data_IF_625470565390
#
_entry.id   IF_625470565390
#
_cell.length_a   1.000
_cell.length_b   1.000
_cell.length_c   1.000
_cell.angle_alpha   90.00
_cell.angle_beta   90.00
_cell.angle_gamma   90.00
#
_symmetry.space_group_name_H-M   'P 1'
#
loop_
_entity.id
_entity.type
_entity.pdbx_description
1 polymer ?
#
# COMPACT_ATOMS: atom_id res chain seq x y z
N UNK A 1 -49.77 1.06 65.09
CA UNK A 1 -48.27 0.94 64.37
C UNK A 1 -47.48 -0.10 63.94
N UNK A 2 -47.30 -0.88 62.42
CA UNK A 2 -47.70 -2.08 62.42
C UNK A 2 -45.63 -2.24 62.20
N UNK A 3 -44.89 -2.61 63.07
CA UNK A 3 -43.58 -3.14 62.89
C UNK A 3 -43.60 -4.27 61.66
N UNK A 4 -43.09 -3.86 60.37
CA UNK A 4 -42.70 -4.64 59.44
C UNK A 4 -40.98 -5.14 59.21
N UNK A 5 -41.12 -6.29 59.11
CA UNK A 5 -39.97 -6.95 59.46
C UNK A 5 -38.99 -6.38 58.15
N UNK A 6 -37.85 -6.45 58.32
CA UNK A 6 -36.77 -6.75 56.83
C UNK A 6 -35.70 -7.36 57.30
N UNK A 7 -35.74 -8.68 56.52
CA UNK A 7 -34.80 -9.61 55.62
C UNK A 7 -33.82 -9.20 55.64
N UNK A 8 -32.80 -9.34 56.35
CA UNK A 8 -31.47 -8.83 56.01
C UNK A 8 -30.76 -9.74 54.95
N UNK A 9 -30.86 -9.81 53.69
CA UNK A 9 -29.75 -10.50 52.79
C UNK A 9 -28.32 -10.23 53.01
N UNK A 10 -27.96 -10.81 52.97
CA UNK A 10 -26.51 -11.36 52.99
C UNK A 10 -25.95 -11.95 51.93
N UNK A 11 -25.20 -11.12 51.06
CA UNK A 11 -24.70 -11.54 49.71
C UNK A 11 -23.42 -11.93 49.84
N UNK A 12 -23.29 -13.41 50.17
CA UNK A 12 -22.26 -14.41 49.91
C UNK A 12 -21.41 -13.57 48.73
N UNK A 13 -19.10 -13.67 49.14
CA UNK A 13 -18.80 -13.02 48.28
C UNK A 13 -18.58 -14.44 47.16
N UNK A 14 -18.39 -14.29 46.04
CA UNK A 14 -17.69 -14.85 45.01
C UNK A 14 -16.56 -15.67 45.42
N UNK A 15 -17.03 -16.89 44.82
CA UNK A 15 -15.15 -17.80 45.09
C UNK A 15 -14.01 -16.91 44.11
N UNK A 16 -12.85 -17.08 44.53
CA UNK A 16 -12.26 -16.48 44.21
C UNK A 16 -11.16 -17.69 43.09
N UNK A 17 -10.75 -16.80 41.90
CA UNK A 17 -10.74 -17.63 40.76
C UNK A 17 -8.87 -18.34 40.93
N UNK A 18 -9.49 -19.59 40.36
CA UNK A 18 -7.94 -20.57 40.73
C UNK A 18 -7.01 -19.97 39.58
N UNK A 19 -5.46 -19.87 40.57
CA UNK A 19 -4.71 -19.52 39.48
C UNK A 19 -4.63 -20.48 37.68
N UNK A 20 -4.28 -20.26 36.59
CA UNK A 20 -4.05 -20.74 35.46
C UNK A 20 -2.68 -21.98 35.72
N UNK A 21 -3.40 -23.56 35.33
CA UNK A 21 -2.32 -24.49 35.27
C UNK A 21 -0.97 -24.20 34.55
N UNK A 22 0.26 -23.87 34.50
CA UNK A 22 1.34 -23.88 33.93
C UNK A 22 1.50 -25.46 32.96
N UNK A 23 1.41 -25.50 32.03
CA UNK A 23 1.52 -26.84 30.95
C UNK A 23 2.85 -26.69 31.13
N UNK A 24 4.35 -27.24 31.97
CA UNK A 24 5.45 -27.63 31.36
C UNK A 24 5.43 -28.59 30.46
N UNK A 25 6.13 -28.37 29.43
CA UNK A 25 6.67 -29.12 28.25
C UNK A 25 6.25 -29.38 26.73
N UNK A 26 5.71 -27.93 26.28
CA UNK A 26 5.86 -28.25 24.94
C UNK A 26 6.78 -27.05 24.29
N UNK A 27 7.09 -27.80 23.92
CA UNK A 27 8.41 -27.25 22.87
C UNK A 27 7.58 -26.32 21.44
N UNK A 28 8.62 -24.97 21.66
CA UNK A 28 7.60 -24.10 21.01
C UNK A 28 7.82 -24.93 19.14
N UNK A 29 6.68 -25.10 18.66
CA UNK A 29 6.63 -25.83 17.31
C UNK A 29 7.60 -24.65 16.40
N UNK A 30 7.86 -25.32 15.39
CA UNK A 30 9.03 -24.67 14.59
C UNK A 30 8.14 -23.79 13.92
N UNK A 31 8.20 -21.85 14.07
CA UNK A 31 7.59 -21.18 12.99
C UNK A 31 6.74 -21.97 12.23
N UNK A 32 5.91 -21.85 11.44
CA UNK A 32 5.62 -22.44 10.36
C UNK A 32 6.71 -21.52 9.20
N UNK A 33 7.18 -22.12 8.17
CA UNK A 33 8.04 -21.30 7.20
C UNK A 33 7.17 -20.18 6.67
N UNK A 34 7.32 -18.54 6.56
CA UNK A 34 6.60 -17.90 6.19
C UNK A 34 6.04 -18.42 4.61
N UNK A 35 4.36 -17.91 4.14
CA UNK A 35 4.40 -18.15 2.62
C UNK A 35 4.76 -17.29 1.85
N UNK A 36 5.53 -18.76 1.15
CA UNK A 36 6.72 -17.96 -0.42
C UNK A 36 5.95 -16.73 -0.54
N UNK A 37 6.93 -15.90 -0.85
CA UNK A 37 6.42 -14.59 -1.09
C UNK A 37 5.59 -14.78 -2.58
N UNK A 38 4.34 -14.18 -2.39
CA UNK A 38 3.61 -14.23 -3.75
C UNK A 38 4.42 -13.44 -5.03
N UNK A 39 4.85 -14.35 -5.74
CA UNK A 39 5.98 -13.83 -6.92
C UNK A 39 4.84 -12.09 -7.47
N UNK A 40 5.13 -11.83 -7.38
CA UNK A 40 4.62 -10.05 -7.93
C UNK A 40 5.34 -10.27 -9.36
N UNK A 41 3.90 -10.59 -10.00
CA UNK A 41 4.10 -10.83 -11.38
C UNK A 41 5.54 -11.60 -11.51
N UNK A 42 4.66 -13.01 -11.81
CA UNK A 42 5.26 -13.99 -13.08
C UNK A 42 5.72 -13.54 -14.60
N UNK A 43 6.66 -13.03 -14.83
CA UNK A 43 6.56 -12.92 -16.37
C UNK A 43 8.22 -13.09 -16.55
N UNK A 44 8.31 -12.59 -18.23
CA UNK A 44 9.37 -13.75 -18.76
C UNK A 44 10.73 -12.76 -18.37
N UNK A 45 10.96 -13.01 -17.58
CA UNK A 45 12.44 -11.60 -16.45
C UNK A 45 13.47 -12.24 -17.43
N UNK A 46 13.54 -13.02 -17.91
CA UNK A 46 14.38 -13.79 -19.12
C UNK A 46 14.92 -12.88 -20.49
N UNK A 47 13.42 -12.18 -20.69
CA UNK A 47 13.62 -11.10 -21.97
C UNK A 47 13.89 -9.86 -21.88
N UNK A 48 14.21 -9.66 -20.70
CA UNK A 48 14.83 -8.33 -20.15
C UNK A 48 15.70 -7.11 -20.71
N UNK A 49 15.37 -6.21 -21.47
CA UNK A 49 16.48 -5.77 -22.57
C UNK A 49 16.11 -6.04 -23.85
N UNK A 50 15.21 -7.18 -24.09
CA UNK A 50 14.87 -7.89 -25.54
C UNK A 50 13.92 -7.00 -25.81
N UNK A 51 13.02 -6.93 -25.13
CA UNK A 51 11.81 -6.02 -25.33
C UNK A 51 11.73 -4.63 -25.44
N UNK A 52 11.02 -4.58 -27.02
CA UNK A 52 10.95 -2.52 -27.19
C UNK A 52 9.62 -2.34 -27.50
N UNK A 53 8.95 -1.98 -26.66
CA UNK A 53 7.81 -1.64 -26.96
C UNK A 53 7.69 -0.48 -28.18
N UNK A 54 8.41 0.46 -28.45
CA UNK A 54 8.33 1.04 -29.63
C UNK A 54 8.15 0.75 -30.67
N UNK A 55 8.44 -0.60 -30.67
CA UNK A 55 8.54 -1.80 -31.97
C UNK A 55 7.37 -2.61 -31.76
N UNK A 56 6.60 -2.25 -30.79
CA UNK A 56 5.31 -3.38 -30.62
C UNK A 56 4.66 -2.82 -32.19
N UNK A 57 3.81 -3.93 -32.57
CA UNK A 57 3.13 -3.74 -33.64
C UNK A 57 1.69 -4.79 -33.39
N UNK A 58 0.36 -4.33 -33.97
CA UNK A 58 -0.86 -5.38 -33.59
C UNK A 58 -0.62 -6.17 -34.97
N UNK A 59 -0.53 -7.62 -34.32
CA UNK A 59 -1.01 -8.67 -35.27
C UNK A 59 -1.93 -9.74 -34.78
N UNK A 60 -2.82 -9.94 -35.86
CA UNK A 60 -3.91 -10.92 -35.31
C UNK A 60 -4.91 -10.42 -33.89
N UNK A 61 -4.57 -9.49 -34.01
CA UNK A 61 -5.84 -9.28 -32.94
C UNK A 61 -4.87 -8.66 -31.50
N UNK A 62 -3.03 -9.04 -30.98
CA UNK A 62 -2.38 -9.42 -30.43
C UNK A 62 -1.32 -8.40 -30.34
N UNK A 63 -0.57 -7.30 -29.79
CA UNK A 63 0.88 -7.00 -29.71
C UNK A 63 1.65 -7.87 -29.61
N UNK A 64 2.79 -7.76 -30.68
CA UNK A 64 3.93 -8.52 -30.96
C UNK A 64 5.08 -7.44 -31.32
N UNK A 65 6.52 -7.63 -30.24
CA UNK A 65 7.59 -7.15 -30.55
C UNK A 65 8.74 -8.07 -30.89
N UNK A 66 8.69 -7.74 -32.17
CA UNK A 66 10.15 -8.69 -32.42
C UNK A 66 11.28 -8.57 -31.74
N UNK A 67 11.87 -9.70 -31.80
CA UNK A 67 13.50 -9.98 -30.80
C UNK A 67 14.70 -10.25 -31.93
N UNK A 68 15.23 -10.52 -31.23
CA UNK A 68 16.54 -11.52 -31.73
C UNK A 68 16.61 -12.79 -32.91
N UNK A 69 17.13 -13.05 -33.47
CA UNK A 69 17.08 -13.99 -34.54
C UNK A 69 16.09 -14.66 -34.79
N UNK A 70 14.99 -13.62 -35.27
CA UNK A 70 13.45 -13.61 -36.20
C UNK A 70 12.69 -13.87 -35.18
N UNK A 71 13.04 -14.25 -33.60
CA UNK A 71 11.72 -14.61 -32.87
C UNK A 71 10.78 -13.12 -32.67
N UNK A 72 9.75 -13.47 -31.92
CA UNK A 72 8.65 -12.62 -31.98
C UNK A 72 8.12 -12.90 -30.11
N UNK A 73 7.89 -11.82 -29.12
CA UNK A 73 7.36 -11.84 -27.93
C UNK A 73 5.88 -11.27 -28.55
N UNK A 74 5.00 -12.41 -28.00
CA UNK A 74 3.27 -12.10 -28.09
C UNK A 74 3.29 -11.15 -26.71
N UNK A 75 2.98 -10.28 -26.25
CA UNK A 75 2.33 -9.51 -25.35
C UNK A 75 1.11 -9.63 -24.44
N UNK A 76 0.97 -9.17 -23.37
CA UNK A 76 -0.09 -9.51 -22.61
C UNK A 76 -0.81 -8.76 -23.07
N UNK A 77 -0.58 -7.54 -23.43
CA UNK A 77 -1.60 -6.33 -23.61
C UNK A 77 -2.55 -6.16 -24.19
N UNK A 78 -4.00 -6.02 -23.82
CA UNK A 78 -5.19 -6.43 -24.86
C UNK A 78 -4.83 -4.75 -25.88
N UNK A 79 -5.33 -4.77 -26.87
CA UNK A 79 -5.51 -3.41 -27.76
C UNK A 79 -6.58 -2.77 -27.79
N UNK A 80 -8.04 -3.18 -27.08
CA UNK A 80 -8.68 -2.69 -26.77
C UNK A 80 -8.44 -1.73 -25.24
N UNK A 81 -8.33 -2.34 -24.69
CA UNK A 81 -8.11 -1.59 -23.28
C UNK A 81 -6.80 -0.47 -23.46
N UNK A 82 -5.78 -1.20 -24.21
CA UNK A 82 -4.29 -0.17 -24.63
C UNK A 82 -5.06 1.26 -25.65
N UNK A 83 -5.57 0.95 -26.36
CA UNK A 83 -6.55 2.26 -26.83
C UNK A 83 -7.33 2.87 -25.92
N UNK A 84 -8.56 2.39 -25.30
CA UNK A 84 -8.82 3.55 -24.03
C UNK A 84 -7.95 3.87 -23.15
N UNK A 85 -7.16 3.22 -22.42
CA UNK A 85 -5.78 3.58 -21.65
C UNK A 85 -5.25 5.24 -22.63
N UNK A 86 -4.50 4.80 -23.93
CA UNK A 86 -4.41 6.21 -24.71
C UNK A 86 -5.05 7.29 -24.87
N UNK A 87 -6.63 6.98 -25.21
CA UNK A 87 -7.49 7.73 -25.36
C UNK A 87 -7.75 8.71 -23.90
N UNK A 88 -7.46 8.23 -23.22
CA UNK A 88 -7.87 9.08 -21.48
C UNK A 88 -6.67 9.92 -21.20
N UNK A 89 -4.96 9.47 -21.76
CA UNK A 89 -4.31 10.25 -21.59
C UNK A 89 -4.02 11.47 -22.47
N UNK A 90 -4.94 11.10 -23.62
CA UNK A 90 -4.94 12.16 -24.98
C UNK A 90 -5.49 13.12 -24.49
N UNK A 91 -7.22 12.85 -23.65
CA UNK A 91 -7.67 13.68 -23.67
C UNK A 91 -7.66 14.71 -22.11
N UNK A 92 -6.76 14.17 -21.51
CA UNK A 92 -6.12 14.34 -19.74
C UNK A 92 -5.11 15.20 -20.16
N UNK A 93 -4.35 14.82 -21.39
CA UNK A 93 -3.38 16.32 -21.59
C UNK A 93 -1.73 16.20 -20.92
N UNK A 94 -1.77 15.19 -19.66
CA UNK A 94 -0.46 15.20 -18.62
C UNK A 94 0.53 15.97 -19.51
N UNK A 95 1.34 16.88 -18.23
CA UNK A 95 2.70 16.94 -18.73
C UNK A 95 3.38 16.25 -18.98
N UNK A 96 3.61 15.24 -18.16
CA UNK A 96 3.53 14.05 -17.61
C UNK A 96 2.92 13.04 -16.98
N UNK A 97 2.55 11.67 -17.90
CA UNK A 97 1.38 10.65 -16.82
C UNK A 97 1.84 9.63 -17.61
N UNK A 98 0.45 8.60 -16.92
CA UNK A 98 0.75 7.28 -16.96
C UNK A 98 -0.60 6.63 -16.84
N UNK A 99 -0.91 5.62 -17.32
CA UNK A 99 -2.17 4.58 -17.17
C UNK A 99 -1.67 2.98 -17.05
N UNK A 100 -1.64 2.11 -16.27
CA UNK A 100 -1.59 1.05 -16.14
C UNK A 100 -2.84 0.02 -15.71
N UNK A 101 -3.08 -1.08 -16.21
CA UNK A 101 -3.81 -1.59 -16.52
C UNK A 101 -3.81 -3.27 -15.85
N UNK A 102 -3.85 -3.65 -14.83
CA UNK A 102 -3.35 -5.50 -14.99
C UNK A 102 -4.96 -6.04 -14.31
N UNK A 103 -4.54 -7.47 -14.94
CA UNK A 103 -5.69 -8.33 -14.43
C UNK A 103 -5.10 -8.92 -13.30
N UNK A 104 -6.23 -9.38 -12.61
CA UNK A 104 -6.06 -10.15 -11.35
C UNK A 104 -5.03 -11.19 -11.27
N UNK A 105 -4.89 -11.96 -12.25
CA UNK A 105 -3.20 -12.92 -12.43
C UNK A 105 -1.95 -12.11 -12.54
N UNK A 106 -2.12 -10.93 -12.53
CA UNK A 106 -0.70 -10.34 -12.62
C UNK A 106 -0.66 -10.00 -14.55
N UNK A 107 -1.56 -10.18 -14.99
CA UNK A 107 -1.12 -9.51 -16.70
C UNK A 107 -1.25 -8.21 -16.46
N UNK A 108 -0.14 -7.46 -17.40
CA UNK A 108 -0.54 -6.47 -18.03
C UNK A 108 -1.27 -5.88 -19.21
N UNK A 109 -2.88 -5.64 -18.86
CA UNK A 109 -3.40 -5.50 -20.45
C UNK A 109 -2.86 -4.12 -20.63
N UNK A 110 -2.93 -3.31 -20.17
CA UNK A 110 -2.71 -1.43 -21.13
C UNK A 110 -1.68 -0.92 -20.22
N UNK A 111 -0.57 -0.29 -20.91
CA UNK A 111 0.45 -0.15 -20.42
C UNK A 111 1.28 1.57 -20.93
N UNK A 112 0.34 2.54 -20.64
CA UNK A 112 0.07 3.67 -21.72
C UNK A 112 0.75 4.93 -20.61
N UNK A 113 1.30 5.68 -21.16
CA UNK A 113 2.14 7.01 -21.10
C UNK A 113 2.70 8.40 -22.19
N UNK A 114 2.66 9.31 -21.38
CA UNK A 114 3.04 10.50 -22.16
C UNK A 114 4.05 11.23 -21.69
N UNK A 115 4.98 11.43 -22.26
CA UNK A 115 6.34 11.97 -21.25
C UNK A 115 6.61 13.39 -21.76
N UNK A 116 7.88 14.19 -21.65
CA UNK A 116 7.44 15.66 -21.52
C UNK A 116 7.51 15.99 -23.34
N UNK A 117 6.27 16.98 -23.38
CA UNK A 117 6.09 17.60 -24.60
C UNK A 117 5.16 16.77 -25.54
N UNK A 118 4.03 16.08 -24.53
CA UNK A 118 2.85 15.17 -24.54
C UNK A 118 3.47 13.55 -26.07
N UNK A 119 4.48 13.85 -26.07
CA UNK A 119 4.62 12.11 -27.04
C UNK A 119 4.44 10.79 -26.03
N UNK A 120 3.90 10.10 -27.00
CA UNK A 120 3.52 8.31 -26.09
C UNK A 120 5.21 8.09 -25.76
N UNK A 121 5.09 7.92 -24.46
CA UNK A 121 6.11 7.20 -23.95
C UNK A 121 5.73 6.57 -22.44
N UNK A 122 6.00 4.95 -22.81
CA UNK A 122 5.56 3.95 -22.10
C UNK A 122 6.52 4.07 -20.75
N UNK A 123 7.31 4.13 -20.98
CA UNK A 123 8.74 4.48 -19.67
C UNK A 123 7.86 4.54 -18.79
N UNK A 124 7.61 5.82 -18.97
CA UNK A 124 6.62 7.16 -17.84
C UNK A 124 6.17 5.52 -16.76
N UNK A 125 5.21 4.77 -17.55
CA UNK A 125 4.40 4.00 -16.28
C UNK A 125 5.92 3.26 -15.53
N UNK A 126 6.51 2.78 -16.00
CA UNK A 126 7.80 1.78 -15.42
C UNK A 126 8.47 2.66 -14.21
N UNK A 127 8.69 3.42 -14.43
CA UNK A 127 10.04 4.66 -13.50
C UNK A 127 9.82 4.99 -12.31
N UNK A 128 10.12 4.76 -11.15
CA UNK A 128 9.17 5.37 -10.10
C UNK A 128 9.59 6.94 -9.73
N UNK A 129 9.36 8.17 -10.71
CA UNK A 129 9.59 9.41 -10.70
C UNK A 129 8.51 10.13 -9.94
N UNK A 130 6.90 10.12 -9.68
CA UNK A 130 6.02 10.72 -8.81
C UNK A 130 6.14 10.63 -7.84
N UNK A 131 6.00 11.19 -6.55
CA UNK A 131 5.71 10.98 -5.26
C UNK A 131 4.77 9.98 -5.22
N UNK A 132 4.89 9.28 -4.23
CA UNK A 132 3.90 8.28 -4.28
C UNK A 132 2.42 8.58 -3.28
N UNK A 133 2.42 9.84 -2.09
CA UNK A 133 2.08 10.75 -1.90
C UNK A 133 0.47 9.91 -1.07
N UNK A 134 -0.42 10.47 -1.02
CA UNK A 134 -1.68 9.46 0.02
C UNK A 134 -1.98 8.28 -0.81
N UNK A 135 -1.23 7.61 -1.64
CA UNK A 135 -1.18 5.87 -1.99
C UNK A 135 -0.43 5.44 -1.14
N UNK A 136 0.48 6.14 -0.51
CA UNK A 136 1.87 5.07 0.42
C UNK A 136 0.85 4.78 1.92
N UNK A 137 -0.21 6.07 2.08
CA UNK A 137 -1.15 5.45 3.44
C UNK A 137 -1.88 3.68 3.06
N UNK A 138 -2.04 3.32 2.11
CA UNK A 138 -2.24 1.79 1.93
C UNK A 138 -0.87 0.45 2.90
N UNK A 139 0.41 1.34 2.51
CA UNK A 139 1.66 0.52 3.00
C UNK A 139 1.18 0.74 4.22
N UNK A 140 1.57 2.23 4.65
CA UNK A 140 0.94 2.51 6.38
C UNK A 140 -0.02 1.84 6.85
N UNK A 141 -1.43 1.78 6.30
CA UNK A 141 -2.24 0.79 6.78
C UNK A 141 -2.59 -0.67 7.16
N UNK A 142 -1.74 -1.34 6.21
CA UNK A 142 -0.84 -2.80 6.03
C UNK A 142 -0.10 -2.90 7.14
N UNK A 143 0.63 -1.81 7.85
CA UNK A 143 1.63 -2.37 8.69
C UNK A 143 1.01 -1.74 9.83
N UNK A 144 0.23 -1.37 10.06
CA UNK A 144 -0.46 -0.66 11.48
C UNK A 144 -1.54 -1.62 12.19
N UNK A 145 -2.70 -2.74 10.50
CA UNK A 145 -2.72 -3.48 11.05
C UNK A 145 -2.06 -5.01 11.53
N UNK A 146 -0.80 -5.10 10.63
CA UNK A 146 0.07 -6.26 11.18
C UNK A 146 0.75 -5.53 12.27
N UNK A 147 0.62 -4.56 12.75
CA UNK A 147 1.01 -4.46 14.08
C UNK A 147 0.64 -4.62 15.15
N UNK A 148 -0.80 -5.16 14.99
CA UNK A 148 -2.08 -5.38 15.41
C UNK A 148 -2.94 -4.23 15.97
N UNK A 149 -3.12 -3.28 15.18
CA UNK A 149 -3.90 -1.94 15.39
C UNK A 149 -5.39 -2.55 15.09
N UNK A 150 -6.52 -2.46 15.98
CA UNK A 150 -7.91 -2.65 15.22
C UNK A 150 -8.48 -1.99 14.36
N UNK A 151 -8.56 -2.06 12.82
CA UNK A 151 -8.93 -1.19 11.74
C UNK A 151 -10.18 -0.54 12.52
N UNK A 152 -11.15 -0.56 13.53
CA UNK A 152 -12.33 0.23 13.98
C UNK A 152 -11.95 0.78 15.02
N UNK A 153 -10.97 0.63 15.66
CA UNK A 153 -10.31 1.44 16.76
C UNK A 153 -10.79 3.18 16.56
N UNK A 154 -11.68 3.20 17.27
CA UNK A 154 -11.72 5.02 16.83
C UNK A 154 -10.42 5.90 17.61
N UNK A 155 -10.38 7.04 17.09
CA UNK A 155 -8.87 7.82 17.16
C UNK A 155 -9.36 9.33 16.84
N UNK A 156 -9.55 9.87 17.87
CA UNK A 156 -9.89 11.42 18.20
C UNK A 156 -8.47 12.04 17.60
N UNK A 157 -9.01 13.12 16.91
CA UNK A 157 -8.06 13.86 15.77
C UNK A 157 -8.96 15.30 15.85
N UNK A 158 -7.71 16.33 15.52
CA UNK A 158 -8.10 17.70 14.79
C UNK A 158 -7.54 17.90 13.84
N UNK A 159 -8.16 18.59 12.91
CA UNK A 159 -7.15 19.49 11.70
C UNK A 159 -6.50 18.63 10.73
N UNK A 160 -5.52 18.73 10.57
CA UNK A 160 -4.28 17.92 9.84
C UNK A 160 -4.96 17.35 8.59
N UNK A 161 -5.60 17.48 8.04
CA UNK A 161 -6.06 17.28 6.49
C UNK A 161 -5.60 17.33 5.32
N UNK A 162 -4.65 18.18 5.50
CA UNK A 162 -3.51 18.64 4.28
C UNK A 162 -2.15 18.95 5.33
N UNK A 163 -2.02 18.74 6.50
CA UNK A 163 -0.56 18.67 6.88
C UNK A 163 -0.31 17.71 7.98
N UNK A 164 0.56 17.50 8.24
CA UNK A 164 1.19 17.07 9.49
C UNK A 164 2.17 18.26 10.95
N UNK A 165 1.66 17.75 11.74
CA UNK A 165 2.20 18.73 12.89
C UNK A 165 2.49 18.04 14.00
N UNK A 166 2.99 18.38 14.82
CA UNK A 166 3.55 17.54 15.98
C UNK A 166 1.89 17.58 17.23
N UNK A 167 1.69 18.66 16.94
CA UNK A 167 0.19 18.33 17.55
C UNK A 167 -0.63 17.52 17.42
N UNK A 168 -0.60 17.20 15.98
CA UNK A 168 -1.47 16.17 15.74
C UNK A 168 -1.03 14.25 15.97
N UNK A 169 0.24 14.20 16.59
CA UNK A 169 0.87 12.86 16.85
C UNK A 169 0.47 12.38 18.46
N UNK A 170 -0.36 13.70 19.42
CA UNK A 170 -0.66 13.62 20.39
C UNK A 170 -2.27 13.70 20.48
N UNK A 171 -2.82 13.05 21.64
CA UNK A 171 -4.26 13.31 21.84
C UNK A 171 -4.57 14.61 22.69
N UNK A 172 -5.41 15.77 22.46
CA UNK A 172 -5.70 16.73 22.85
C UNK A 172 -7.36 17.07 22.93
N UNK A 173 -7.86 16.62 24.23
CA UNK A 173 -9.15 16.87 23.89
C UNK A 173 -9.83 18.04 24.12
N UNK A 174 -8.84 19.39 24.15
CA UNK A 174 -9.47 21.13 23.70
C UNK A 174 -9.76 20.71 22.58
N UNK A 175 -8.74 20.16 21.60
CA UNK A 175 -9.03 20.02 19.93
C UNK A 175 -9.58 19.09 19.28
N UNK A 176 -9.88 17.62 19.62
CA UNK A 176 -9.64 16.89 18.93
C UNK A 176 -11.66 16.63 19.13
N UNK A 177 -12.06 17.39 18.60
CA UNK A 177 -13.75 17.10 18.16
C UNK A 177 -14.45 16.22 17.07
N UNK A 178 -13.40 15.57 16.78
CA UNK A 178 -14.10 14.38 15.72
C UNK A 178 -13.04 13.06 16.25
N UNK A 179 -13.89 11.96 16.26
CA UNK A 179 -12.99 10.65 16.20
C UNK A 179 -13.53 9.87 15.03
N UNK A 180 -12.51 9.07 14.44
CA UNK A 180 -12.76 8.20 12.78
C UNK A 180 -11.92 6.97 13.55
N UNK A 181 -12.20 6.51 12.46
CA UNK A 181 -11.53 4.97 12.60
C UNK A 181 -10.42 4.94 11.39
N UNK A 182 -9.15 3.30 10.56
CA UNK A 182 -8.30 3.51 10.20
C UNK A 182 -9.25 3.70 8.64
N UNK A 183 -10.28 2.95 8.17
CA UNK A 183 -10.68 2.84 7.24
C UNK A 183 -11.16 4.09 6.54
N UNK A 184 -11.84 5.07 7.37
CA UNK A 184 -12.17 6.82 7.26
C UNK A 184 -10.87 7.60 7.15
N UNK A 185 -9.49 7.29 7.59
CA UNK A 185 -7.90 8.02 7.55
C UNK A 185 -7.47 7.44 6.14
N UNK A 186 -8.03 6.56 5.73
CA UNK A 186 -7.25 5.91 4.18
C UNK A 186 -8.57 6.76 3.12
N UNK A 187 -9.62 6.28 3.70
CA UNK A 187 -10.76 6.43 2.52
C UNK A 187 -10.71 8.08 2.11
N UNK A 188 -10.29 8.90 3.34
CA UNK A 188 -10.73 10.34 2.89
C UNK A 188 -9.19 11.31 3.20
N UNK A 189 -8.47 10.33 2.70
CA UNK A 189 -7.13 10.86 2.94
C UNK A 189 -6.44 11.15 4.25
N UNK A 190 -7.06 11.36 5.84
CA UNK A 190 -7.03 12.09 6.51
C UNK A 190 -5.65 11.92 7.70
N UNK A 191 -4.56 12.76 7.11
CA UNK A 191 -3.40 12.82 7.71
C UNK A 191 -3.02 12.59 9.16
N UNK A 192 -3.83 13.36 9.89
CA UNK A 192 -3.52 13.70 11.29
C UNK A 192 -4.11 12.49 11.82
N UNK A 193 -4.92 11.18 11.30
CA UNK A 193 -5.11 9.84 12.12
C UNK A 193 -3.80 8.89 11.90
N UNK A 194 -3.70 8.95 10.63
CA UNK A 194 -2.46 8.26 9.59
C UNK A 194 -0.78 8.27 10.78
N UNK A 195 -0.85 9.54 10.62
CA UNK A 195 0.25 9.91 11.71
C UNK A 195 0.17 9.70 13.09
N UNK A 196 -1.01 10.22 13.34
CA UNK A 196 -0.65 9.90 15.09
C UNK A 196 -0.81 8.27 15.46
N UNK A 197 -1.47 7.54 14.41
CA UNK A 197 -1.44 6.19 14.27
C UNK A 197 -0.23 5.52 14.22
N UNK A 198 0.69 5.95 13.23
CA UNK A 198 1.86 5.65 12.90
C UNK A 198 2.92 5.99 13.85
N UNK A 199 3.03 7.30 14.50
CA UNK A 199 3.63 7.26 15.16
C UNK A 199 3.53 6.69 16.61
N UNK A 200 2.32 6.01 17.10
CA UNK A 200 2.49 5.10 18.33
C UNK A 200 2.60 4.04 17.90
N UNK A 201 2.51 2.99 16.71
CA UNK A 201 2.62 1.89 16.67
C UNK A 201 3.48 1.56 15.69
N UNK A 202 4.17 2.20 15.13
CA UNK A 202 5.23 1.68 13.82
C UNK A 202 6.44 2.73 14.82
N UNK A 203 7.31 1.75 14.11
CA UNK A 203 8.70 2.57 14.23
C UNK A 203 9.34 2.47 12.48
N UNK A 204 10.51 2.81 12.22
CA UNK A 204 11.09 2.38 10.90
C UNK A 204 11.31 1.34 10.42
N UNK A 205 11.44 0.60 11.29
CA UNK A 205 11.84 -1.07 10.81
C UNK A 205 10.37 -1.78 10.62
N UNK A 206 9.37 -0.96 10.96
CA UNK A 206 7.97 -1.89 10.83
C UNK A 206 7.53 -1.69 9.72
N UNK A 207 7.50 0.36 9.41
CA UNK A 207 7.27 0.54 8.10
C UNK A 207 7.99 0.17 6.80
N UNK A 208 9.32 0.09 7.13
CA UNK A 208 10.05 -0.42 6.35
C UNK A 208 10.06 -1.70 5.64
N UNK A 209 9.58 -2.64 6.70
CA UNK A 209 9.33 -4.43 6.05
C UNK A 209 7.80 -4.42 5.41
N UNK A 210 6.92 -3.49 5.89
CA UNK A 210 5.61 -3.36 4.82
C UNK A 210 6.23 -3.26 3.52
N UNK A 211 6.86 -1.87 3.55
CA UNK A 211 6.86 -1.32 2.19
C UNK A 211 7.88 -2.03 1.37
N UNK A 212 8.76 -2.69 1.66
CA UNK A 212 9.62 -4.26 1.17
C UNK A 212 9.07 -5.03 0.72
N UNK A 213 7.85 -5.50 1.48
CA UNK A 213 6.75 -6.24 1.45
C UNK A 213 6.09 -6.39 0.04
N UNK A 214 5.50 -5.38 0.12
CA UNK A 214 4.87 -4.81 -0.72
C UNK A 214 5.27 -3.97 -2.59
N UNK A 215 6.30 -4.43 -2.19
CA UNK A 215 7.23 -3.92 -3.79
C UNK A 215 8.70 -2.74 -3.47
N UNK A 216 8.55 -1.50 -2.73
CA UNK A 216 9.20 -1.15 -2.65
C UNK A 216 10.63 -1.17 -2.68
N UNK A 217 11.58 -0.75 -3.43
CA UNK A 217 13.18 -1.25 -3.35
C UNK A 217 13.51 -2.08 -4.25
N UNK A 218 12.21 -2.74 -5.18
CA UNK A 218 12.21 -4.31 -5.33
C UNK A 218 11.97 -3.94 -7.05
N UNK A 219 12.88 -4.52 -8.39
CA UNK A 219 12.21 -4.96 -9.58
C UNK A 219 11.43 -6.22 -9.55
N UNK A 220 10.42 -5.74 -10.08
CA UNK A 220 9.60 -6.86 -10.59
C UNK A 220 10.09 -7.74 -11.16
N UNK A 221 9.54 -9.31 -11.67
CA UNK A 221 9.96 -9.98 -12.24
C UNK A 221 9.67 -10.12 -13.44
N UNK A 222 9.47 -9.01 -14.72
CA UNK A 222 8.72 -8.46 -15.99
C UNK A 222 9.89 -8.96 -16.92
N UNK A 223 9.61 -8.89 -17.97
CA UNK A 223 10.32 -8.72 -19.03
C UNK A 223 11.06 -7.20 -19.46
N UNK A 224 10.16 -6.14 -18.84
CA UNK A 224 10.66 -4.61 -19.03
C UNK A 224 11.36 -4.01 -17.56
N UNK A 225 12.07 -3.76 -17.63
CA UNK A 225 12.89 -2.98 -16.55
C UNK A 225 12.24 -1.54 -15.81
N UNK A 226 11.41 -2.43 -14.92
CA UNK A 226 10.58 -1.55 -14.39
C UNK A 226 10.84 -1.29 -12.36
N UNK A 227 10.51 -0.31 -12.10
CA UNK A 227 10.94 0.07 -10.43
C UNK A 227 9.40 -0.16 -10.30
N UNK A 228 9.04 -0.42 -9.25
CA UNK A 228 7.83 -0.20 -8.14
C UNK A 228 7.90 1.24 -7.34
N UNK A 229 8.34 1.21 -6.27
CA UNK A 229 8.40 2.56 -5.75
C UNK A 229 9.99 2.41 -5.32
N UNK A 230 10.24 3.76 -4.27
CA UNK A 230 11.25 4.18 -3.30
C UNK A 230 10.64 4.42 -2.12
N UNK A 231 11.04 4.32 -1.00
CA UNK A 231 10.99 4.91 0.17
C UNK A 231 12.11 5.07 1.34
N UNK A 232 11.98 6.22 1.33
CA UNK A 232 13.51 6.68 2.46
C UNK A 232 12.59 7.20 3.78
N UNK A 233 12.74 6.12 4.62
CA UNK A 233 12.43 6.22 5.92
C UNK A 233 13.22 7.20 6.68
N UNK A 234 13.10 7.83 7.58
CA UNK A 234 13.72 9.00 8.80
C UNK A 234 13.77 8.23 10.13
N UNK A 235 14.59 8.22 10.87
CA UNK A 235 14.27 7.15 12.23
C UNK A 235 13.48 6.88 13.13
N UNK A 236 12.09 8.13 12.90
CA UNK A 236 11.26 8.60 14.01
C UNK A 236 10.43 9.77 13.87
N UNK A 237 9.89 9.80 14.85
CA UNK A 237 9.45 10.83 14.99
C UNK A 237 8.13 11.62 14.18
N UNK A 238 7.92 13.12 13.99
CA UNK A 238 7.21 13.27 13.17
C UNK A 238 7.44 13.44 11.94
N UNK A 239 9.10 13.55 11.36
CA UNK A 239 9.17 13.09 9.98
C UNK A 239 8.85 11.77 9.65
N UNK A 240 9.26 10.88 10.15
CA UNK A 240 8.96 9.39 10.27
C UNK A 240 6.67 9.02 10.01
N UNK A 241 5.91 10.36 10.67
CA UNK A 241 4.92 10.07 10.94
C UNK A 241 4.12 10.72 9.63
N UNK A 242 5.32 12.08 8.93
CA UNK A 242 4.69 12.49 7.96
C UNK A 242 4.91 11.47 6.45
N UNK A 243 6.00 10.98 6.35
CA UNK A 243 6.46 10.02 5.65
C UNK A 243 5.19 8.97 5.47
N UNK A 244 4.54 8.12 6.90
CA UNK A 244 3.84 7.54 6.64
C UNK A 244 2.27 7.87 6.29
N UNK A 245 2.34 9.24 6.63
CA UNK A 245 0.71 10.08 5.87
C UNK A 245 1.31 10.35 4.41
N UNK A 246 2.24 9.88 4.07
CA UNK A 246 2.01 9.97 2.32
C UNK A 246 2.59 11.41 2.21
N UNK A 247 3.53 12.56 2.59
CA UNK A 247 4.50 12.80 2.49
C UNK A 247 5.57 13.30 1.77
N UNK A 248 6.44 13.45 1.76
CA UNK A 248 8.00 13.30 1.03
C UNK A 248 8.41 11.95 1.25
N UNK A 249 9.32 11.94 0.73
CA UNK A 249 10.79 10.77 0.84
C UNK A 249 10.08 9.32 0.25
N UNK A 250 8.94 9.37 -0.75
CA UNK A 250 8.42 8.40 -1.08
C UNK A 250 8.22 8.71 -2.98
N UNK A 251 8.37 7.39 -3.68
CA UNK A 251 8.43 7.93 -4.86
C UNK A 251 7.44 6.30 -5.50
N UNK A 252 6.83 6.40 -6.62
CA UNK A 252 5.91 5.70 -7.13
C UNK A 252 6.17 5.61 -8.65
N UNK A 253 5.94 4.31 -8.99
CA UNK A 253 5.23 4.42 -10.90
C UNK A 253 4.23 4.01 -10.82
N UNK A 254 3.90 4.01 -12.10
CA UNK A 254 2.28 3.97 -12.32
C UNK A 254 1.66 2.01 -12.34
N UNK A 255 2.95 1.46 -12.78
CA UNK A 255 3.02 -0.12 -12.57
C UNK A 255 3.08 0.02 -11.79
N UNK A 256 3.95 0.51 -10.19
CA UNK A 256 3.91 0.34 -9.09
C UNK A 256 3.03 0.30 -8.37
N UNK A 257 2.09 1.71 -8.38
CA UNK A 257 0.68 1.83 -7.90
C UNK A 257 -0.22 0.60 -8.04
N UNK A 258 -0.38 -0.06 -9.59
CA UNK A 258 -1.46 -1.09 -10.00
C UNK A 258 -0.51 -2.31 -9.52
N UNK A 259 0.46 -2.47 -9.13
CA UNK A 259 0.83 -3.54 -8.53
C UNK A 259 0.17 -3.29 -6.99
N UNK A 260 0.22 -2.09 -6.02
CA UNK A 260 -0.23 -2.19 -4.63
C UNK A 260 -1.66 -2.64 -4.62
N UNK A 261 -2.78 -2.75 -5.87
CA UNK A 261 -3.55 -2.83 -5.47
C UNK A 261 -4.39 -4.38 -6.00
N UNK A 262 -3.19 -4.82 -6.51
CA UNK A 262 -3.48 -6.48 -7.12
C UNK A 262 -3.11 -7.13 -6.13
#
# INVERSE_FOLDING_TARGET
>A
MGALAALAWQAGAPPAAAPPAHIEGARPAGRPAAPARPAVLVGDAALRGEVDLARAVVRDGRYEVPLARGRRAVLTLDPAIQSAAEQVLDRAQPVRGAVVVLAPDGRILALAGRGDGGRADPSVALRAWAPAASVFKVVTAAALVRAGVDPAQRVCYHGGLRSVEAAHLRDDPNRDRECHDLAFAVARSQNAIIAKLAHRFLDRARLADMAARLGFGARPATALAAEIGTAELPAGGLELARVAAGFWHTRLSALGGALLAN
#
